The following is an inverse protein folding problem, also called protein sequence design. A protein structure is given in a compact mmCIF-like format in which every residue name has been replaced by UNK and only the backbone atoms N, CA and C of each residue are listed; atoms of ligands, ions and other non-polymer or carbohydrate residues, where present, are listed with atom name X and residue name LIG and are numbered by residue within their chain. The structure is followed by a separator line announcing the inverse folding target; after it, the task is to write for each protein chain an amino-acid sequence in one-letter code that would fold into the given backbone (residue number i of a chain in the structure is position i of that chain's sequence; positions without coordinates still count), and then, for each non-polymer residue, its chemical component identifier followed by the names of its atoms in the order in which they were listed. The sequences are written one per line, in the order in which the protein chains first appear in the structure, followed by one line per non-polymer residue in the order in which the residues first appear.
data_IF_721561139529
#
_entry.id   IF_721561139529
#
_cell.length_a   1.000
_cell.length_b   1.000
_cell.length_c   1.000
_cell.angle_alpha   90.00
_cell.angle_beta   90.00
_cell.angle_gamma   90.00
#
_symmetry.space_group_name_H-M   'P 1'
#
loop_
_entity.id
_entity.type
_entity.pdbx_description
1 polymer ?
#
# COMPACT_ATOMS: atom_id res chain seq x y z
N UNK A 1 3.14 10.20 52.14
CA UNK A 1 2.53 8.95 51.49
C UNK A 1 2.70 9.58 49.61
N UNK A 2 3.83 9.01 49.14
CA UNK A 2 4.76 9.34 47.89
C UNK A 2 3.65 8.71 46.87
N UNK A 3 2.76 8.74 46.16
CA UNK A 3 1.92 8.12 44.79
C UNK A 3 3.26 7.80 43.90
N UNK A 4 3.57 6.39 43.59
CA UNK A 4 4.55 5.92 43.15
C UNK A 4 3.35 6.06 41.70
N UNK A 5 3.88 6.62 40.40
CA UNK A 5 3.23 6.94 39.28
C UNK A 5 3.44 5.71 38.57
N UNK A 6 2.86 5.04 38.29
CA UNK A 6 2.74 3.69 37.00
C UNK A 6 3.48 4.41 35.91
N UNK A 7 4.51 3.99 35.07
CA UNK A 7 5.56 3.77 33.90
C UNK A 7 4.50 3.14 33.02
N UNK A 8 4.48 3.71 31.87
CA UNK A 8 4.07 2.84 30.64
C UNK A 8 5.02 2.25 30.07
N UNK A 9 4.73 0.73 29.86
CA UNK A 9 5.52 -0.21 29.23
C UNK A 9 6.07 -1.39 29.58
N UNK A 10 4.66 -2.44 29.34
CA UNK A 10 4.89 -3.65 29.63
C UNK A 10 5.16 -4.85 28.46
N UNK A 11 6.42 -4.73 27.80
CA UNK A 11 6.94 -5.28 26.79
C UNK A 11 7.49 -6.97 27.18
N UNK A 12 7.14 -7.73 26.95
CA UNK A 12 7.72 -9.22 26.96
C UNK A 12 9.09 -9.01 26.11
N UNK A 13 10.05 -10.10 26.21
CA UNK A 13 10.68 -9.88 25.25
C UNK A 13 10.76 -10.31 23.82
N UNK A 14 11.84 -9.94 22.93
CA UNK A 14 11.08 -9.81 21.75
C UNK A 14 11.25 -11.54 21.42
N UNK A 15 10.73 -12.03 20.35
CA UNK A 15 10.82 -13.08 19.80
C UNK A 15 12.14 -13.35 18.61
N UNK A 16 12.28 -11.88 17.91
CA UNK A 16 13.94 -12.02 17.37
C UNK A 16 14.21 -10.83 17.66
N UNK A 17 15.24 -10.78 18.33
CA UNK A 17 16.07 -9.70 19.07
C UNK A 17 16.85 -9.43 17.90
N UNK A 18 17.13 -7.60 18.49
CA UNK A 18 18.22 -7.12 17.81
C UNK A 18 19.39 -6.93 18.33
N UNK A 19 20.61 -7.02 17.66
CA UNK A 19 21.72 -6.51 18.16
C UNK A 19 22.18 -5.39 18.32
N UNK A 20 22.73 -4.32 18.45
CA UNK A 20 23.21 -3.22 18.14
C UNK A 20 22.97 -2.51 16.82
N UNK A 21 21.84 -1.28 16.65
CA UNK A 21 21.08 -0.72 15.51
C UNK A 21 21.93 0.49 15.40
N UNK A 22 22.45 0.51 14.23
CA UNK A 22 22.94 2.23 13.89
C UNK A 22 21.92 3.08 13.57
N UNK A 23 22.25 4.16 13.95
CA UNK A 23 20.98 5.19 13.32
C UNK A 23 21.08 5.86 12.52
N UNK A 24 20.45 6.40 11.21
CA UNK A 24 20.73 7.06 10.00
C UNK A 24 19.71 7.83 9.61
N UNK A 25 19.94 8.80 8.53
CA UNK A 25 18.58 9.04 7.31
C UNK A 25 19.01 8.45 6.26
N UNK A 26 17.52 8.29 6.25
CA UNK A 26 17.74 7.47 4.32
C UNK A 26 17.47 8.74 3.33
N UNK A 27 18.69 8.42 2.31
CA UNK A 27 18.71 9.46 1.33
C UNK A 27 18.08 8.75 -0.34
N UNK A 28 17.84 8.15 -0.34
CA UNK A 28 18.08 7.08 -1.80
C UNK A 28 17.96 6.01 -2.02
N UNK A 29 16.60 5.07 -2.41
CA UNK A 29 16.98 3.51 -2.85
C UNK A 29 17.24 3.55 -4.16
N UNK A 30 18.27 2.52 -4.70
CA UNK A 30 18.89 2.61 -6.25
C UNK A 30 18.34 0.72 -6.30
N UNK A 31 17.28 1.08 -7.22
CA UNK A 31 16.75 0.02 -7.91
C UNK A 31 15.96 -0.99 -6.40
N UNK A 32 16.10 -2.14 -6.00
CA UNK A 32 15.12 -3.11 -5.32
C UNK A 32 16.10 -3.17 -3.90
N UNK A 33 16.78 -3.69 -4.17
CA UNK A 33 17.90 -3.95 -3.09
C UNK A 33 19.29 -3.21 -2.23
N UNK A 34 19.42 -2.35 -2.80
CA UNK A 34 20.14 -0.52 -2.45
C UNK A 34 19.31 0.48 -1.92
N UNK A 35 20.45 0.74 -1.08
CA UNK A 35 20.13 2.20 -0.53
C UNK A 35 20.92 3.11 -0.11
N UNK A 36 21.09 3.73 -0.34
CA UNK A 36 21.81 5.59 -0.12
C UNK A 36 21.18 5.93 1.38
N UNK A 37 22.05 5.91 2.65
CA UNK A 37 21.98 6.32 4.11
C UNK A 37 22.89 7.31 4.41
N UNK A 38 22.65 7.93 5.53
CA UNK A 38 23.61 9.00 6.02
C UNK A 38 23.94 8.35 7.26
N UNK A 39 24.98 7.86 7.93
CA UNK A 39 25.18 7.10 9.34
C UNK A 39 26.21 7.92 9.55
N UNK A 40 25.96 8.97 10.72
CA UNK A 40 27.00 9.18 11.64
C UNK A 40 27.90 10.63 10.79
N UNK A 41 26.97 11.08 10.08
CA UNK A 41 27.31 12.38 9.05
C UNK A 41 27.82 11.59 7.66
N UNK A 42 27.78 10.46 7.57
CA UNK A 42 28.80 10.07 5.99
C UNK A 42 27.87 8.94 5.63
N UNK A 43 27.97 9.53 3.84
CA UNK A 43 27.66 8.86 3.16
C UNK A 43 27.44 7.12 2.92
N UNK A 44 26.71 5.88 3.22
CA UNK A 44 26.94 4.53 3.44
C UNK A 44 25.93 4.06 2.13
N UNK A 45 26.29 3.11 2.14
CA UNK A 45 25.68 1.64 1.25
C UNK A 45 24.55 0.96 2.31
N UNK A 46 23.31 0.54 2.30
CA UNK A 46 22.53 -0.42 2.63
C UNK A 46 22.10 -0.76 1.31
N UNK A 47 21.71 -2.67 2.44
CA UNK A 47 21.16 -3.63 1.24
C UNK A 47 20.14 -3.10 2.13
N UNK A 48 18.55 -3.34 1.43
CA UNK A 48 17.46 -3.07 1.51
C UNK A 48 16.91 -5.12 1.33
N UNK A 49 16.69 -5.63 2.37
CA UNK A 49 16.16 -6.94 3.08
C UNK A 49 14.69 -7.18 2.75
N UNK A 50 14.36 -6.03 1.01
CA UNK A 50 12.97 -6.40 0.85
C UNK A 50 13.01 -6.14 -1.28
N UNK A 51 12.07 -6.75 -1.30
CA UNK A 51 12.03 -6.67 -2.98
C UNK A 51 10.61 -5.73 -3.08
N UNK A 52 9.69 -5.76 -2.25
CA UNK A 52 8.72 -4.47 -2.39
C UNK A 52 9.59 -2.90 -2.26
N UNK A 53 8.05 -1.86 -2.88
CA UNK A 53 8.38 -0.68 -3.62
C UNK A 53 8.56 0.32 -2.03
N UNK A 54 8.27 0.16 -1.16
CA UNK A 54 8.48 1.07 0.68
C UNK A 54 8.39 2.28 0.10
N UNK A 55 7.79 2.72 -0.92
CA UNK A 55 7.70 4.20 -1.21
C UNK A 55 6.99 5.26 0.06
N UNK A 56 6.70 4.23 0.63
CA UNK A 56 5.62 5.04 1.48
C UNK A 56 6.24 5.39 2.59
N UNK A 57 7.23 4.40 2.99
CA UNK A 57 7.73 4.29 4.24
C UNK A 57 9.32 4.61 3.93
N UNK A 58 10.12 4.55 2.63
CA UNK A 58 11.62 5.20 2.38
C UNK A 58 11.60 6.43 1.74
N UNK A 59 11.06 7.65 2.59
CA UNK A 59 11.36 8.62 1.92
C UNK A 59 12.52 9.24 2.40
N UNK A 60 13.21 10.30 1.63
CA UNK A 60 14.17 10.99 1.86
C UNK A 60 14.51 11.72 2.81
N UNK A 61 15.06 11.55 4.20
CA UNK A 61 14.87 12.54 5.46
C UNK A 61 14.44 11.10 6.29
N UNK A 62 13.85 10.30 6.07
CA UNK A 62 13.38 9.26 7.16
C UNK A 62 14.34 8.69 8.11
N UNK A 63 14.02 8.29 9.52
CA UNK A 63 14.61 7.88 10.03
C UNK A 63 14.85 6.41 10.11
N UNK A 64 15.99 5.81 10.40
CA UNK A 64 16.15 4.76 10.21
C UNK A 64 17.00 3.88 10.81
N UNK A 65 17.17 2.99 11.33
CA UNK A 65 18.09 1.84 12.33
C UNK A 65 18.57 0.71 11.54
N UNK A 66 20.19 0.36 11.05
CA UNK A 66 20.73 -0.52 10.42
C UNK A 66 21.58 -1.21 11.27
N UNK A 67 21.57 -2.54 10.85
CA UNK A 67 22.64 -3.39 11.19
C UNK A 67 23.59 -3.80 10.62
N UNK A 68 24.62 -4.16 11.42
CA UNK A 68 26.26 -4.49 10.68
C UNK A 68 26.02 -5.79 10.18
N UNK A 69 26.44 -5.79 8.88
CA UNK A 69 26.78 -7.39 8.17
C UNK A 69 27.76 -7.58 8.11
N UNK A 70 28.11 -9.42 8.22
CA UNK A 70 29.12 -9.62 8.54
C UNK A 70 29.76 -10.19 7.37
N UNK A 71 30.82 -10.16 6.76
CA UNK A 71 31.67 -10.93 5.59
C UNK A 71 31.65 -9.83 5.21
N UNK A 72 32.99 -10.33 3.73
CA UNK A 72 32.73 -9.68 2.24
C UNK A 72 31.54 -9.51 1.89
N UNK A 73 30.69 -8.06 2.01
CA UNK A 73 29.30 -7.90 0.84
C UNK A 73 29.82 -6.55 0.37
N UNK A 74 29.39 -6.20 -0.14
CA UNK A 74 29.13 -5.02 -1.35
C UNK A 74 28.60 -3.92 -0.34
N UNK A 75 27.57 -4.58 0.46
CA UNK A 75 27.50 -3.53 1.55
C UNK A 75 27.78 -3.84 3.47
N UNK A 76 27.88 -3.12 4.14
CA UNK A 76 28.63 -3.38 5.30
C UNK A 76 26.97 -3.12 6.35
N UNK A 77 26.26 -2.56 5.67
CA UNK A 77 24.79 -2.77 6.78
C UNK A 77 23.46 -3.11 6.00
N UNK A 78 22.63 -3.82 6.79
CA UNK A 78 21.13 -3.94 6.11
C UNK A 78 20.36 -2.87 6.86
N UNK A 79 19.41 -2.12 6.24
CA UNK A 79 18.51 -1.14 6.49
C UNK A 79 17.12 -2.38 7.03
N UNK A 80 16.97 -2.00 8.36
CA UNK A 80 16.00 -3.39 8.61
C UNK A 80 14.93 -2.20 9.92
N UNK A 81 14.90 -1.39 10.20
CA UNK A 81 13.71 -0.21 10.93
C UNK A 81 14.15 1.19 9.81
N UNK A 82 13.06 1.64 10.14
CA UNK A 82 12.12 2.93 9.37
C UNK A 82 11.14 3.57 10.38
N UNK A 83 11.01 4.80 10.34
CA UNK A 83 10.44 5.47 11.26
C UNK A 83 9.24 5.15 10.20
N UNK A 84 7.89 5.04 10.20
CA UNK A 84 6.52 5.20 9.78
C UNK A 84 6.67 6.99 9.70
N UNK A 85 6.37 7.62 8.34
CA UNK A 85 6.41 8.79 8.75
C UNK A 85 4.31 8.72 9.11
N UNK A 86 4.18 10.30 9.41
CA UNK A 86 3.45 10.18 10.13
C UNK A 86 2.00 10.42 9.73
N UNK A 87 2.27 10.63 8.17
CA UNK A 87 0.90 10.58 7.12
C UNK A 87 0.86 8.89 7.02
N UNK A 88 1.56 8.37 6.76
CA UNK A 88 1.79 6.75 6.32
C UNK A 88 0.97 6.11 7.88
N UNK A 89 1.31 6.84 8.80
CA UNK A 89 0.95 6.01 10.00
C UNK A 89 -0.94 5.59 9.54
N UNK A 90 -0.97 4.53 10.29
CA UNK A 90 -2.38 3.38 10.70
C UNK A 90 -2.71 3.96 12.13
N UNK A 91 -3.94 2.98 12.11
CA UNK A 91 -4.29 3.77 13.47
C UNK A 91 -3.86 3.17 14.97
N UNK A 92 -3.22 2.18 14.74
CA UNK A 92 -2.70 1.62 16.00
C UNK A 92 -1.16 2.67 16.50
N UNK A 93 -0.64 1.99 17.75
CA UNK A 93 0.41 2.62 18.06
C UNK A 93 1.48 1.85 17.69
N UNK A 94 2.84 2.69 18.00
CA UNK A 94 4.57 2.05 17.50
C UNK A 94 4.89 3.32 16.32
N UNK A 95 5.87 3.50 16.54
CA UNK A 95 6.84 4.08 15.08
C UNK A 95 7.58 3.55 13.94
N UNK A 96 7.91 2.83 14.46
CA UNK A 96 8.19 1.54 13.65
C UNK A 96 7.91 0.20 12.36
N UNK A 97 8.54 0.69 11.59
CA UNK A 97 8.27 -0.31 10.91
C UNK A 97 9.91 -1.48 10.21
N UNK A 98 9.86 -3.01 10.69
CA UNK A 98 10.98 -3.71 10.35
C UNK A 98 10.33 -4.19 8.64
N UNK A 99 11.77 -3.21 7.76
CA UNK A 99 11.17 -3.68 6.50
C UNK A 99 11.71 -5.02 6.23
N UNK A 100 12.83 -6.18 6.80
CA UNK A 100 13.38 -6.86 6.68
C UNK A 100 12.11 -8.36 6.63
N UNK A 101 11.97 -8.57 5.14
CA UNK A 101 11.47 -9.19 4.48
C UNK A 101 11.55 -10.78 4.92
N UNK A 102 13.25 -11.30 5.25
CA UNK A 102 13.18 -12.85 6.07
C UNK A 102 12.67 -12.98 7.30
N UNK A 103 12.82 -11.76 7.85
CA UNK A 103 12.09 -12.15 9.86
C UNK A 103 10.68 -12.83 10.05
N UNK A 104 9.30 -12.67 9.26
CA UNK A 104 8.56 -13.60 9.56
C UNK A 104 8.49 -14.88 9.48
N UNK A 105 9.28 -15.97 8.94
CA UNK A 105 8.96 -17.26 9.64
C UNK A 105 9.78 -17.60 11.20
N UNK A 106 11.01 -16.71 11.26
CA UNK A 106 11.68 -16.74 12.89
C UNK A 106 10.79 -16.05 14.16
N UNK A 107 10.02 -15.07 13.58
CA UNK A 107 8.77 -14.69 14.41
C UNK A 107 7.78 -15.52 14.56
N UNK A 108 7.16 -15.91 13.82
CA UNK A 108 6.22 -17.32 13.56
C UNK A 108 6.66 -18.80 14.57
N UNK A 109 8.15 -19.24 14.29
CA UNK A 109 8.60 -19.90 14.61
C UNK A 109 8.60 -19.42 16.56
N UNK A 110 9.25 -19.04 16.79
CA UNK A 110 9.51 -18.41 18.13
C UNK A 110 7.77 -17.95 18.92
N UNK A 111 7.09 -17.51 18.24
CA UNK A 111 5.53 -17.38 18.91
C UNK A 111 5.22 -18.87 19.01
N UNK A 112 5.44 -19.73 18.04
CA UNK A 112 4.82 -21.13 18.28
C UNK A 112 4.90 -21.64 19.67
N UNK A 113 6.59 -21.56 19.69
CA UNK A 113 7.39 -22.02 21.09
C UNK A 113 6.61 -21.37 22.55
N UNK A 114 5.84 -20.41 22.08
CA UNK A 114 5.63 -19.35 22.92
C UNK A 114 3.75 -19.38 23.15
N UNK A 115 2.77 -20.42 22.50
CA UNK A 115 1.72 -20.78 22.60
C UNK A 115 1.12 -19.80 21.62
N UNK A 116 1.88 -18.90 21.12
CA UNK A 116 1.27 -17.29 20.55
C UNK A 116 0.03 -17.32 19.43
N UNK A 117 0.18 -18.02 18.23
CA UNK A 117 0.04 -18.03 16.93
C UNK A 117 -1.20 -19.32 17.22
N UNK A 118 -2.53 -18.51 16.91
CA UNK A 118 -4.00 -19.26 17.13
C UNK A 118 -3.98 -19.67 15.25
N UNK A 119 -4.44 -21.44 15.82
CA UNK A 119 -4.51 -22.50 14.77
C UNK A 119 -3.70 -23.33 15.08
N UNK A 120 -2.38 -22.98 15.84
CA UNK A 120 -1.41 -23.57 15.49
C UNK A 120 -0.85 -23.70 16.96
N UNK A 121 -1.65 -23.83 17.88
CA UNK A 121 -1.63 -24.34 19.15
C UNK A 121 -0.74 -25.74 19.85
N UNK A 122 -0.04 -26.07 20.62
CA UNK A 122 0.86 -27.34 21.07
C UNK A 122 1.75 -27.59 19.12
N UNK A 123 1.62 -26.50 18.65
CA UNK A 123 2.87 -26.72 17.48
C UNK A 123 4.07 -26.56 17.85
N UNK A 124 5.06 -27.30 16.99
CA UNK A 124 6.63 -27.05 17.45
C UNK A 124 7.00 -27.26 16.55
N UNK A 125 8.11 -26.28 16.41
CA UNK A 125 8.48 -26.21 14.46
C UNK A 125 9.32 -27.37 14.19
N UNK A 126 9.33 -28.40 13.37
CA UNK A 126 10.54 -29.65 13.04
C UNK A 126 11.35 -29.14 12.18
N UNK A 127 11.18 -28.40 11.29
CA UNK A 127 11.62 -27.89 10.18
C UNK A 127 11.97 -26.94 9.48
N UNK A 128 12.97 -26.12 8.83
CA UNK A 128 12.76 -24.91 8.23
C UNK A 128 13.19 -25.08 6.74
N UNK A 129 12.16 -24.54 5.84
CA UNK A 129 12.62 -24.45 4.48
C UNK A 129 12.28 -26.41 3.67
N UNK A 130 11.30 -26.68 4.62
CA UNK A 130 10.58 -28.05 3.37
C UNK A 130 10.87 -27.87 2.24
N UNK A 131 10.93 -29.25 1.24
CA UNK A 131 10.36 -28.84 -0.15
C UNK A 131 9.27 -29.59 -0.17
N UNK A 132 8.57 -28.70 -1.54
CA UNK A 132 7.55 -28.61 -1.95
C UNK A 132 7.37 -29.09 -3.37
N UNK A 133 6.70 -29.98 -3.80
CA UNK A 133 6.75 -30.15 -5.38
C UNK A 133 7.09 -29.10 -6.07
N UNK A 134 6.43 -28.23 -6.05
CA UNK A 134 7.32 -27.05 -6.49
C UNK A 134 8.06 -26.01 -5.61
N UNK A 135 9.55 -26.04 -5.60
CA UNK A 135 10.02 -25.11 -4.54
C UNK A 135 10.35 -25.54 -3.02
N UNK A 136 10.38 -24.57 -2.10
CA UNK A 136 10.08 -24.79 -0.62
C UNK A 136 8.94 -23.84 -0.03
N UNK A 137 8.41 -24.30 1.45
CA UNK A 137 7.30 -23.61 2.24
C UNK A 137 8.73 -22.71 3.23
N UNK A 138 8.29 -22.04 3.86
CA UNK A 138 8.83 -21.39 4.70
C UNK A 138 9.14 -22.80 5.95
N UNK A 139 8.33 -23.23 6.67
CA UNK A 139 8.29 -23.60 8.22
C UNK A 139 7.58 -24.90 7.96
N UNK A 140 8.07 -25.96 8.51
CA UNK A 140 7.28 -27.66 8.70
C UNK A 140 6.92 -27.60 10.48
N UNK A 141 5.86 -27.50 10.63
CA UNK A 141 4.95 -27.08 11.84
C UNK A 141 4.77 -28.62 12.57
N UNK A 142 4.89 -29.54 13.84
CA UNK A 142 4.30 -30.43 14.35
C UNK A 142 3.75 -30.59 15.64
N UNK A 143 2.66 -30.79 15.40
CA UNK A 143 1.58 -30.65 16.72
C UNK A 143 0.85 -32.21 17.03
N UNK A 144 0.12 -32.33 18.34
CA UNK A 144 -0.57 -33.59 18.38
C UNK A 144 -0.89 -34.30 17.45
N UNK A 145 -0.62 -35.54 16.69
CA UNK A 145 -1.34 -36.08 15.72
C UNK A 145 -1.81 -34.81 14.48
N UNK A 146 -0.85 -33.98 14.15
CA UNK A 146 -1.08 -33.20 12.79
C UNK A 146 0.33 -32.58 11.88
N UNK A 147 0.95 -32.35 11.36
CA UNK A 147 1.83 -31.58 10.66
C UNK A 147 1.01 -30.37 9.43
N UNK A 148 1.71 -29.42 9.83
CA UNK A 148 1.28 -27.97 9.44
C UNK A 148 2.64 -27.90 8.30
N UNK A 149 2.57 -27.40 6.62
CA UNK A 149 3.17 -26.71 6.01
C UNK A 149 2.62 -25.54 6.00
N UNK A 150 3.84 -24.36 6.40
CA UNK A 150 3.56 -22.98 6.63
C UNK A 150 4.58 -21.80 6.19
N UNK A 151 3.95 -21.23 5.20
CA UNK A 151 4.09 -19.93 3.96
C UNK A 151 3.86 -18.51 4.82
N UNK A 152 5.12 -17.95 5.34
CA UNK A 152 4.63 -16.88 5.66
C UNK A 152 4.92 -15.47 4.43
N UNK A 153 4.28 -14.60 5.09
CA UNK A 153 3.69 -13.70 3.71
C UNK A 153 4.17 -12.46 4.67
N UNK A 154 5.48 -11.48 4.60
CA UNK A 154 6.02 -10.29 4.58
C UNK A 154 5.28 -9.12 4.76
N UNK A 155 4.55 -8.53 5.27
CA UNK A 155 3.59 -7.16 5.13
C UNK A 155 3.69 -5.63 5.79
N UNK A 156 4.53 -4.61 5.07
CA UNK A 156 4.63 -3.66 5.21
C UNK A 156 4.35 -2.95 4.87
N UNK A 157 3.45 -2.38 3.77
CA UNK A 157 2.05 -1.81 3.48
C UNK A 157 1.00 -1.57 4.16
N UNK A 158 0.82 -0.97 4.66
CA UNK A 158 0.07 -0.30 5.48
C UNK A 158 -1.55 0.89 4.70
N UNK A 159 -2.52 0.45 4.53
CA UNK A 159 -3.48 1.46 3.79
C UNK A 159 -5.01 1.55 4.30
N UNK A 160 -5.63 2.77 4.24
CA UNK A 160 -6.78 2.97 5.34
C UNK A 160 -6.53 1.69 6.91
N UNK A 161 -5.48 1.55 7.47
CA UNK A 161 -5.59 0.67 8.49
C UNK A 161 -5.48 -0.53 8.43
N UNK A 162 -5.46 -1.15 7.03
CA UNK A 162 -5.13 -2.62 6.73
C UNK A 162 -3.93 -2.60 6.32
N UNK A 163 -2.92 -4.01 6.76
CA UNK A 163 -1.99 -4.65 5.88
C UNK A 163 -2.04 -5.28 4.80
N UNK A 164 -1.69 -4.44 3.72
CA UNK A 164 -1.99 -4.77 2.22
C UNK A 164 -0.74 -6.14 1.70
N UNK A 165 -0.90 -7.21 1.14
CA UNK A 165 -0.38 -7.71 0.58
C UNK A 165 -0.82 -8.96 -1.02
N UNK A 166 -0.25 -8.58 -2.03
CA UNK A 166 1.55 -7.57 -2.11
C UNK A 166 1.25 -6.51 -2.47
N UNK A 167 2.41 -5.49 -2.23
CA UNK A 167 2.62 -4.15 -2.53
C UNK A 167 3.07 -3.98 -3.61
N UNK A 168 3.00 -4.75 -4.36
CA UNK A 168 3.49 -5.05 -6.06
C UNK A 168 2.97 -6.57 -6.36
N UNK A 169 3.04 -6.65 -8.04
CA UNK A 169 2.28 -8.12 -8.69
C UNK A 169 3.89 -9.07 -8.14
N UNK A 170 3.04 -10.26 -7.72
CA UNK A 170 4.11 -11.39 -7.19
C UNK A 170 4.04 -12.69 -7.58
N UNK A 171 4.35 -12.75 -8.59
CA UNK A 171 3.98 -14.15 -9.58
C UNK A 171 4.55 -15.36 -8.67
N UNK A 172 5.39 -15.28 -7.69
CA UNK A 172 6.17 -16.30 -7.20
C UNK A 172 5.11 -16.29 -5.37
N UNK A 173 4.05 -15.12 -5.37
CA UNK A 173 3.46 -15.79 -4.49
C UNK A 173 2.32 -16.28 -4.62
N UNK A 174 1.65 -16.40 -5.91
CA UNK A 174 0.58 -16.59 -6.15
C UNK A 174 0.94 -18.22 -6.49
N UNK A 175 2.72 -18.53 -6.97
CA UNK A 175 2.80 -20.40 -7.34
C UNK A 175 2.83 -20.79 -6.06
N UNK A 176 3.32 -20.36 -5.30
CA UNK A 176 3.36 -20.56 -3.58
C UNK A 176 1.87 -20.94 -3.09
N UNK A 177 1.00 -20.13 -3.42
CA UNK A 177 -0.52 -20.48 -2.73
C UNK A 177 -0.98 -21.36 -3.77
N UNK A 178 -0.72 -21.98 -5.29
CA UNK A 178 -1.29 -23.15 -5.67
C UNK A 178 -0.44 -24.52 -5.33
N UNK A 179 0.45 -24.44 -5.01
CA UNK A 179 1.76 -25.29 -4.32
C UNK A 179 1.04 -25.82 -3.19
N UNK A 180 0.76 -24.99 -2.18
CA UNK A 180 0.23 -25.37 -0.94
C UNK A 180 -1.77 -25.80 -1.46
N UNK A 181 -1.99 -24.99 -2.53
CA UNK A 181 -3.37 -25.69 -3.15
C UNK A 181 -3.50 -27.03 -3.35
N UNK A 182 -2.20 -27.78 -3.83
CA UNK A 182 -1.82 -28.99 -4.55
C UNK A 182 -1.76 -29.76 -3.50
N UNK A 183 -0.85 -29.46 -2.46
CA UNK A 183 -0.39 -30.25 -1.25
C UNK A 183 -1.99 -30.81 -0.36
N UNK A 184 -1.55 -32.15 -0.02
CA UNK A 184 -3.21 -32.96 0.92
C UNK A 184 -3.19 -33.78 2.14
N UNK A 185 -1.71 -34.07 2.22
CA UNK A 185 -1.41 -34.97 3.25
C UNK A 185 -1.25 -34.46 4.62
N UNK A 186 -0.82 -33.09 4.78
CA UNK A 186 -0.57 -32.24 5.60
C UNK A 186 -1.48 -30.99 6.00
N UNK A 187 -1.20 -30.43 7.00
CA UNK A 187 -2.28 -28.75 6.93
C UNK A 187 -1.28 -27.97 6.25
N UNK A 188 -2.04 -27.13 5.56
CA UNK A 188 -1.41 -25.67 4.60
C UNK A 188 -2.07 -24.52 5.47
N UNK A 189 -0.64 -23.71 5.62
CA UNK A 189 -1.55 -21.95 6.20
C UNK A 189 -0.29 -21.23 5.66
N UNK A 190 -1.02 -20.26 5.21
CA UNK A 190 -0.51 -19.19 4.51
C UNK A 190 -0.73 -17.69 5.43
N UNK A 191 0.63 -17.62 6.17
CA UNK A 191 0.89 -16.55 7.70
C UNK A 191 1.09 -15.22 7.45
N UNK A 192 0.21 -14.37 7.06
CA UNK A 192 0.38 -12.79 7.00
C UNK A 192 0.77 -12.23 7.89
N UNK A 193 2.25 -12.01 8.11
CA UNK A 193 2.87 -11.37 9.40
C UNK A 193 3.46 -9.86 9.04
N UNK A 194 2.67 -8.84 9.60
CA UNK A 194 2.49 -7.76 9.52
C UNK A 194 3.88 -7.04 10.49
N UNK A 195 4.53 -6.80 9.94
CA UNK A 195 6.09 -5.82 10.57
C UNK A 195 5.65 -4.62 10.98
N UNK A 196 4.70 -4.22 11.17
CA UNK A 196 4.33 -2.72 11.52
C UNK A 196 2.96 -2.84 13.09
N UNK A 197 3.10 -2.21 14.10
CA UNK A 197 2.24 -2.19 15.27
C UNK A 197 1.09 -1.14 14.98
N UNK A 198 0.85 -0.26 14.05
CA UNK A 198 0.21 0.79 13.48
C UNK A 198 -1.12 -0.03 12.73
N UNK A 199 -1.45 -1.41 12.76
CA UNK A 199 -2.90 -2.03 11.44
C UNK A 199 -3.62 -2.56 12.78
N UNK A 200 -4.68 -2.73 12.26
CA UNK A 200 -6.30 -3.30 12.65
C UNK A 200 -6.46 -4.42 11.70
N UNK A 201 -6.32 -4.61 10.59
CA UNK A 201 -6.49 -5.81 9.64
C UNK A 201 -5.42 -5.93 8.72
N UNK A 202 -5.62 -7.62 7.78
CA UNK A 202 -4.78 -7.98 6.58
C UNK A 202 -6.10 -8.12 5.49
N UNK A 203 -5.59 -7.33 4.51
CA UNK A 203 -6.37 -7.91 3.05
C UNK A 203 -5.64 -8.15 1.77
N UNK A 204 -5.83 -9.18 1.27
CA UNK A 204 -5.29 -9.50 -0.26
C UNK A 204 -5.49 -7.99 -0.87
N UNK A 205 -4.47 -7.40 -1.42
CA UNK A 205 -4.17 -6.42 -2.45
C UNK A 205 -4.66 -6.57 -3.55
N UNK A 206 -5.82 -6.62 -4.05
CA UNK A 206 -6.74 -7.05 -5.40
C UNK A 206 -5.98 -6.51 -6.22
N UNK A 207 -6.23 -4.55 -6.34
CA UNK A 207 -5.66 -4.14 -7.18
C UNK A 207 -4.14 -3.80 -7.40
N UNK A 208 -3.44 -4.36 -6.54
CA UNK A 208 -2.27 -4.16 -6.70
C UNK A 208 -1.34 -6.12 -7.25
N UNK A 209 -2.23 -6.69 -7.30
CA UNK A 209 -2.55 -8.12 -7.73
C UNK A 209 -3.26 -8.81 -8.18
N UNK A 210 -4.40 -8.85 -9.09
CA UNK A 210 -5.37 -9.82 -9.22
C UNK A 210 -5.12 -11.19 -9.30
N UNK A 211 -4.23 -11.72 -9.95
CA UNK A 211 -4.07 -12.97 -9.70
C UNK A 211 -3.34 -13.70 -8.59
N UNK A 212 -2.58 -12.86 -7.52
CA UNK A 212 -2.63 -13.61 -6.50
C UNK A 212 -3.90 -13.57 -5.57
N UNK A 213 -4.68 -12.54 -5.66
CA UNK A 213 -6.02 -12.67 -4.93
C UNK A 213 -6.88 -13.64 -5.27
N UNK A 214 -7.10 -14.11 -6.69
CA UNK A 214 -7.82 -15.21 -7.00
C UNK A 214 -6.61 -16.48 -6.92
N UNK A 215 -5.68 -16.49 -6.71
CA UNK A 215 -4.80 -18.02 -6.27
C UNK A 215 -5.18 -18.07 -4.73
N UNK A 216 -5.20 -16.90 -4.09
CA UNK A 216 -5.16 -17.41 -2.70
C UNK A 216 -6.88 -17.54 -1.86
N UNK A 217 -8.01 -16.86 -3.18
CA UNK A 217 -8.95 -17.43 -2.99
C UNK A 217 -9.17 -19.09 -3.62
N UNK A 218 -8.67 -19.74 -4.60
CA UNK A 218 -8.49 -21.09 -4.62
C UNK A 218 -7.48 -22.08 -3.82
N UNK A 219 -6.85 -21.62 -2.98
CA UNK A 219 -5.99 -22.18 -2.08
C UNK A 219 -6.84 -22.10 -0.55
N UNK A 220 -7.65 -21.21 -0.28
CA UNK A 220 -8.82 -21.14 0.75
C UNK A 220 -9.75 -22.61 0.27
N UNK A 221 -10.06 -22.23 -0.79
CA UNK A 221 -10.89 -23.01 -1.26
C UNK A 221 -10.73 -24.99 -1.19
N UNK A 222 -9.39 -25.15 -2.02
CA UNK A 222 -8.93 -26.33 -1.31
C UNK A 222 -8.56 -26.82 0.31
N UNK A 223 -9.05 -26.03 0.93
CA UNK A 223 -8.46 -26.28 2.24
C UNK A 223 -7.35 -25.58 3.01
N UNK A 224 -6.68 -24.41 2.22
CA UNK A 224 -5.17 -24.21 2.93
C UNK A 224 -5.90 -23.06 4.06
N UNK A 225 -5.57 -22.77 4.92
CA UNK A 225 -5.57 -22.20 6.00
C UNK A 225 -4.95 -20.64 5.80
N UNK A 226 -5.33 -19.43 6.13
CA UNK A 226 -5.05 -18.38 6.28
C UNK A 226 -5.00 -17.68 7.56
N UNK A 227 -4.15 -17.68 8.27
CA UNK A 227 -3.71 -16.52 9.39
C UNK A 227 -3.12 -15.00 9.12
N UNK A 228 -3.07 -14.19 9.94
CA UNK A 228 -2.73 -13.09 9.96
C UNK A 228 -2.16 -12.98 11.11
N UNK A 229 -1.37 -11.70 11.42
CA UNK A 229 -1.51 -10.99 12.87
C UNK A 229 0.38 -10.38 12.36
N UNK A 230 0.23 -9.15 13.79
CA UNK A 230 0.92 -8.14 13.83
C UNK A 230 1.82 -8.21 14.44
N UNK A 231 3.15 -7.67 14.54
CA UNK A 231 4.46 -7.60 15.20
C UNK A 231 4.30 -6.50 16.34
N UNK A 232 4.42 -6.44 17.61
CA UNK A 232 5.75 -5.39 18.09
C UNK A 232 6.21 -5.28 17.28
N UNK A 233 7.39 -3.84 17.11
CA UNK A 233 8.53 -3.40 16.63
C UNK A 233 9.06 -2.57 17.43
N UNK A 234 10.42 -2.80 17.46
CA UNK A 234 11.11 -1.22 17.78
C UNK A 234 12.48 -2.07 17.92
N UNK A 235 13.54 -0.95 18.60
CA UNK A 235 14.83 -1.19 18.38
C UNK A 235 15.49 -2.60 18.73
N UNK A 236 14.60 -2.71 19.83
CA UNK A 236 15.13 -4.51 20.68
C UNK A 236 14.59 -5.96 20.14
N UNK A 237 14.06 -5.10 18.77
CA UNK A 237 13.83 -6.49 17.94
C UNK A 237 11.99 -6.63 17.61
N UNK A 238 11.53 -7.96 17.07
CA UNK A 238 10.42 -7.62 16.87
C UNK A 238 9.32 -9.33 17.75
N UNK A 239 8.37 -9.01 17.87
CA UNK A 239 7.28 -9.55 18.63
C UNK A 239 6.13 -10.08 18.41
N UNK A 240 5.73 -11.07 17.88
CA UNK A 240 4.05 -11.83 17.37
C UNK A 240 3.37 -10.96 18.76
N UNK A 241 2.81 -10.00 18.45
CA UNK A 241 1.96 -9.50 19.41
C UNK A 241 0.35 -9.85 19.25
N UNK A 242 -0.24 -10.55 18.42
CA UNK A 242 -1.42 -11.48 18.14
C UNK A 242 -2.04 -11.20 16.63
N UNK A 243 -3.64 -12.06 16.82
CA UNK A 243 -3.93 -12.02 15.27
C UNK A 243 -4.61 -11.13 15.03
N UNK A 244 -5.04 -10.48 14.01
CA UNK A 244 -5.73 -10.07 13.02
C UNK A 244 -6.66 -10.25 12.30
N UNK A 245 -7.71 -9.80 11.89
CA UNK A 245 -8.94 -10.24 11.22
C UNK A 245 -8.44 -10.10 9.59
N UNK A 246 -8.71 -11.13 8.64
CA UNK A 246 -8.46 -11.34 7.14
C UNK A 246 -9.90 -10.50 6.59
N UNK A 247 -9.55 -9.30 6.30
CA UNK A 247 -10.85 -8.96 5.42
C UNK A 247 -10.88 -9.03 3.97
N UNK A 248 -12.31 -8.78 3.36
CA UNK A 248 -12.45 -9.06 2.30
C UNK A 248 -13.56 -7.95 1.50
N UNK A 249 -13.39 -7.02 0.55
CA UNK A 249 -14.07 -6.67 0.03
C UNK A 249 -16.09 -6.93 -0.13
N UNK A 250 -16.47 -6.09 0.31
CA UNK A 250 -18.04 -6.39 0.29
C UNK A 250 -18.65 -5.54 -0.15
N UNK A 251 -19.81 -5.22 -1.00
CA UNK A 251 -20.31 -4.34 -1.14
C UNK A 251 -20.97 -3.68 -0.14
N UNK A 252 -21.17 -4.24 1.14
CA UNK A 252 -22.14 -3.37 2.35
C UNK A 252 -20.63 -3.42 3.15
N UNK A 253 -19.21 -3.45 2.46
CA UNK A 253 -18.16 -2.92 3.78
C UNK A 253 -18.64 -1.35 4.32
N UNK A 254 -18.41 -1.20 5.30
CA UNK A 254 -17.76 0.37 5.74
C UNK A 254 -16.65 0.82 5.39
N UNK A 255 -16.67 2.05 4.62
CA UNK A 255 -15.71 2.98 4.16
C UNK A 255 -15.62 4.22 4.49
N UNK A 256 -14.56 4.59 4.68
CA UNK A 256 -13.86 5.77 5.29
C UNK A 256 -14.01 6.52 3.76
N UNK A 257 -13.78 8.13 3.32
CA UNK A 257 -13.65 8.23 1.99
C UNK A 257 -12.34 8.23 1.99
N UNK A 258 -11.70 8.72 0.72
CA UNK A 258 -10.33 9.17 0.11
C UNK A 258 -9.53 10.26 0.69
N UNK A 259 -8.72 10.57 0.81
CA UNK A 259 -7.77 12.16 1.29
C UNK A 259 -7.39 12.75 0.01
N UNK A 260 -7.31 13.82 -0.06
CA UNK A 260 -7.29 14.66 -0.61
C UNK A 260 -5.44 14.36 -0.57
N UNK A 261 -4.62 14.38 -1.82
CA UNK A 261 -3.34 14.25 -2.07
C UNK A 261 -3.16 15.77 -2.68
N UNK A 262 -2.86 16.55 -1.86
CA UNK A 262 -2.65 17.70 -2.27
C UNK A 262 -1.21 18.52 -1.40
N UNK A 263 -0.57 19.44 -2.22
CA UNK A 263 0.39 20.80 -2.09
C UNK A 263 0.04 22.23 -2.84
N UNK A 264 0.97 23.08 -2.27
CA UNK A 264 0.71 24.07 -2.94
C UNK A 264 1.45 23.69 -4.64
N UNK A 265 1.13 24.55 -5.57
CA UNK A 265 2.29 24.28 -6.79
C UNK A 265 2.51 22.99 -7.49
N UNK A 266 1.18 22.69 -7.21
CA UNK A 266 1.57 21.09 -7.88
C UNK A 266 1.21 21.19 -9.65
N UNK A 267 1.95 20.20 -10.75
CA UNK A 267 1.99 20.33 -11.82
C UNK A 267 0.64 20.36 -12.25
N UNK A 268 -0.07 18.78 -12.08
CA UNK A 268 -1.45 18.39 -11.98
C UNK A 268 -2.40 17.85 -10.57
N UNK A 269 -3.44 18.93 -10.67
CA UNK A 269 -4.20 18.10 -9.83
C UNK A 269 -5.66 17.06 -10.80
N UNK A 270 -5.53 16.22 -10.61
CA UNK A 270 -6.40 14.95 -10.98
C UNK A 270 -7.86 15.38 -9.70
N UNK A 271 -8.88 15.68 -10.37
CA UNK A 271 -10.40 15.54 -10.08
C UNK A 271 -10.92 14.23 -10.51
N UNK A 272 -11.36 13.25 -9.31
CA UNK A 272 -12.45 12.55 -9.88
C UNK A 272 -13.84 13.07 -9.78
N UNK A 273 -14.75 12.23 -9.62
CA UNK A 273 -16.18 12.77 -9.40
C UNK A 273 -16.33 12.41 -7.74
N UNK A 274 -16.32 11.17 -7.48
CA UNK A 274 -16.34 10.54 -6.64
C UNK A 274 -15.91 9.27 -5.84
N UNK A 275 -15.52 8.62 -5.09
CA UNK A 275 -14.52 8.05 -4.59
C UNK A 275 -15.72 6.65 -4.76
N UNK A 276 -15.25 5.33 -5.37
CA UNK A 276 -16.22 4.31 -5.01
C UNK A 276 -15.95 3.52 -3.92
N UNK A 277 -16.66 2.90 -3.55
CA UNK A 277 -16.64 1.84 -2.49
C UNK A 277 -15.42 1.04 -2.47
N UNK A 278 -15.03 0.59 -3.67
CA UNK A 278 -13.70 -0.14 -3.57
C UNK A 278 -12.52 0.33 -3.93
N UNK A 279 -12.76 1.46 -4.20
CA UNK A 279 -11.23 2.70 -3.93
C UNK A 279 -11.55 2.92 -2.69
N UNK A 280 -12.60 3.73 -2.52
CA UNK A 280 -12.36 4.01 -0.68
C UNK A 280 -12.26 2.80 0.19
N UNK A 281 -12.20 1.57 0.27
CA UNK A 281 -12.15 0.46 0.84
C UNK A 281 -10.78 0.52 0.80
N UNK A 282 -10.19 0.08 0.00
CA UNK A 282 -8.39 0.01 -0.31
C UNK A 282 -7.93 1.67 0.14
N UNK A 283 -8.26 2.47 0.54
CA UNK A 283 -8.09 3.50 0.50
C UNK A 283 -7.24 4.37 -0.65
N UNK A 284 -7.29 4.11 -1.92
CA UNK A 284 -6.61 4.20 -3.12
C UNK A 284 -7.69 5.02 -4.19
N UNK A 285 -7.36 5.59 -4.75
CA UNK A 285 -7.61 6.19 -6.25
C UNK A 285 -7.59 5.35 -6.57
N UNK A 286 -8.79 5.22 -7.88
CA UNK A 286 -9.43 4.16 -9.12
C UNK A 286 -8.56 3.11 -9.18
N UNK A 287 -8.68 2.12 -8.10
CA UNK A 287 -8.35 1.28 -7.68
C UNK A 287 -9.30 -0.31 -7.95
N UNK A 288 -10.20 0.25 -9.04
CA UNK A 288 -10.89 -0.98 -8.94
C UNK A 288 -10.64 -1.60 -10.35
N UNK A 289 -10.35 -2.91 -10.32
CA UNK A 289 -9.57 -3.35 -11.38
C UNK A 289 -10.50 -3.73 -12.88
N UNK A 290 -10.21 -3.09 -14.09
CA UNK A 290 -10.52 -3.06 -15.07
C UNK A 290 -10.68 -1.13 -15.12
N UNK A 291 -10.88 -0.40 -14.43
CA UNK A 291 -10.41 0.97 -14.32
C UNK A 291 -9.31 1.47 -15.25
N UNK A 292 -9.44 2.19 -16.32
CA UNK A 292 -8.83 2.32 -17.14
C UNK A 292 -7.46 3.79 -16.77
N UNK A 293 -8.14 4.33 -15.52
CA UNK A 293 -7.13 5.29 -15.32
C UNK A 293 -5.84 5.52 -15.29
N UNK A 294 -5.24 3.90 -14.29
CA UNK A 294 -3.91 3.96 -13.97
C UNK A 294 -3.34 3.12 -15.35
N UNK A 295 -4.00 2.23 -16.44
CA UNK A 295 -3.14 1.98 -17.64
C UNK A 295 -2.62 2.93 -18.41
N UNK A 296 -3.90 4.00 -18.67
CA UNK A 296 -3.79 4.76 -19.72
C UNK A 296 -2.77 6.36 -18.89
N UNK A 297 -2.73 6.44 -17.56
CA UNK A 297 -1.70 7.76 -17.18
C UNK A 297 -0.17 7.15 -17.54
N UNK A 298 -0.09 5.77 -17.39
CA UNK A 298 1.33 4.99 -17.71
C UNK A 298 1.69 4.77 -19.28
N UNK A 299 0.51 4.37 -19.83
CA UNK A 299 0.22 4.54 -21.66
C UNK A 299 0.87 5.90 -22.69
N UNK A 300 0.35 6.77 -21.74
CA UNK A 300 0.64 8.68 -22.08
C UNK A 300 1.84 8.74 -21.32
N UNK A 301 1.95 8.12 -20.26
CA UNK A 301 4.04 8.75 -20.34
C UNK A 301 3.96 9.94 -18.71
N UNK A 302 2.57 9.90 -18.31
CA UNK A 302 2.08 11.01 -17.45
C UNK A 302 2.75 10.62 -15.91
N UNK A 303 2.90 9.43 -15.57
CA UNK A 303 3.33 8.63 -14.82
C UNK A 303 4.38 7.29 -14.82
N UNK A 304 5.42 7.28 -13.67
CA UNK A 304 6.46 6.38 -14.33
C UNK A 304 5.78 4.75 -14.66
N UNK A 305 6.00 3.94 -15.23
CA UNK A 305 5.61 2.32 -16.04
C UNK A 305 5.04 1.72 -14.62
N UNK A 306 5.83 1.61 -13.84
CA UNK A 306 5.47 1.06 -12.57
C UNK A 306 4.46 1.37 -11.63
N UNK A 307 3.87 2.59 -12.22
CA UNK A 307 3.11 3.01 -11.10
C UNK A 307 1.12 2.53 -11.44
N UNK A 308 0.86 2.77 -9.93
CA UNK A 308 -0.81 2.28 -9.86
C UNK A 308 -1.10 3.01 -8.79
N UNK A 309 -2.37 2.41 -8.32
CA UNK A 309 -3.36 2.66 -7.63
C UNK A 309 -2.08 2.47 -6.03
N UNK A 310 -2.32 3.40 -4.96
CA UNK A 310 -1.95 3.46 -3.62
C UNK A 310 -0.45 4.36 -3.85
N UNK A 311 -0.18 4.83 -4.85
CA UNK A 311 0.85 5.78 -4.93
C UNK A 311 0.85 7.15 -5.00
N UNK A 312 -0.69 7.28 -4.94
CA UNK A 312 -1.21 9.27 -4.90
C UNK A 312 0.00 9.93 -3.93
N UNK A 313 0.33 9.67 -2.71
CA UNK A 313 0.73 10.40 -2.36
C UNK A 313 2.73 10.76 -2.70
N UNK A 314 2.85 10.33 -3.39
CA UNK A 314 4.44 9.64 -3.61
C UNK A 314 4.30 10.63 -5.16
N UNK A 315 3.43 10.39 -5.42
CA UNK A 315 3.26 10.85 -7.19
C UNK A 315 3.11 12.84 -6.64
N UNK A 316 2.22 12.94 -5.05
CA UNK A 316 2.44 14.00 -5.27
C UNK A 316 3.47 14.57 -4.72
N UNK A 317 4.29 13.78 -3.81
CA UNK A 317 5.26 14.96 -3.17
C UNK A 317 6.91 14.70 -4.59
N UNK A 318 6.58 13.72 -5.32
CA UNK A 318 7.59 13.73 -6.17
C UNK A 318 7.40 14.20 -7.82
N UNK A 319 6.55 14.33 -8.13
CA UNK A 319 5.95 14.44 -9.53
C UNK A 319 5.08 15.62 -9.58
N UNK A 320 4.68 16.04 -8.80
CA UNK A 320 3.56 17.08 -8.38
C UNK A 320 2.28 17.04 -8.97
N UNK A 321 2.01 15.65 -8.73
CA UNK A 321 0.76 15.11 -9.49
C UNK A 321 -0.09 14.78 -8.12
N UNK A 322 -1.30 15.91 -7.96
CA UNK A 322 -2.18 15.33 -7.06
C UNK A 322 -3.54 15.22 -7.30
N UNK A 323 -4.44 14.51 -6.20
CA UNK A 323 -5.77 13.72 -6.23
C UNK A 323 -6.12 14.37 -5.24
N UNK A 324 -8.03 14.49 -5.86
CA UNK A 324 -9.10 14.84 -5.10
C UNK A 324 -10.00 14.27 -6.20
N UNK A 325 -11.68 14.47 -5.55
CA UNK A 325 -12.79 14.28 -5.49
C UNK A 325 -13.53 15.63 -5.75
N UNK A 326 -14.62 15.92 -6.69
CA UNK A 326 -15.29 16.82 -6.57
C UNK A 326 -16.57 16.68 -5.02
N UNK A 327 -16.63 15.29 -5.19
CA UNK A 327 -17.89 14.79 -4.00
C UNK A 327 -16.90 13.67 -2.63
N UNK A 328 -17.00 13.93 -2.14
CA UNK A 328 -16.34 12.94 -0.94
C UNK A 328 -16.91 11.90 -0.66
N UNK A 329 -18.26 11.75 -0.81
CA UNK A 329 -18.74 10.71 -0.14
C UNK A 329 -18.90 9.60 -0.90
N UNK A 330 -18.46 8.26 -0.53
CA UNK A 330 -18.27 6.99 -1.40
C UNK A 330 -19.44 6.94 -1.60
N UNK A 331 -19.77 5.85 -3.09
CA UNK A 331 -20.95 5.50 -3.63
C UNK A 331 -20.95 4.50 -4.58
N UNK A 332 -21.75 3.43 -4.59
CA UNK A 332 -21.73 1.92 -5.48
C UNK A 332 -21.42 2.77 -6.90
N UNK A 333 -22.41 3.81 -7.43
CA UNK A 333 -22.39 4.47 -8.55
C UNK A 333 -22.32 5.82 -8.34
N UNK A 334 -21.96 6.54 -9.37
CA UNK A 334 -22.31 7.97 -9.43
C UNK A 334 -23.73 8.59 -9.47
N UNK A 335 -25.10 7.74 -9.62
CA UNK A 335 -25.98 8.04 -9.50
C UNK A 335 -26.49 8.19 -8.04
N UNK A 336 -25.85 7.54 -7.42
CA UNK A 336 -26.45 8.12 -5.72
C UNK A 336 -25.93 9.07 -5.15
N UNK A 337 -25.33 9.85 -5.64
CA UNK A 337 -25.22 11.62 -5.41
C UNK A 337 -25.31 12.35 -5.86
N UNK A 338 -26.23 13.32 -4.85
CA UNK A 338 -27.65 14.24 -4.68
C UNK A 338 -27.05 15.22 -5.48
N UNK A 339 -27.70 16.75 -6.21
CA UNK A 339 -27.40 17.16 -6.76
C UNK A 339 -26.69 18.52 -5.96
N UNK A 340 -27.06 18.64 -4.34
CA UNK A 340 -26.75 19.37 -3.64
C UNK A 340 -24.87 19.06 -2.93
N UNK A 341 -24.94 17.69 -3.42
CA UNK A 341 -23.63 17.15 -2.96
C UNK A 341 -22.53 18.04 -3.99
N UNK A 342 -22.83 17.84 -5.75
CA UNK A 342 -22.73 18.34 -6.60
C UNK A 342 -22.07 19.89 -6.50
N UNK A 343 -23.14 20.46 -5.97
CA UNK A 343 -23.26 21.89 -5.90
C UNK A 343 -21.81 22.41 -4.68
N UNK A 344 -21.99 21.46 -3.59
CA UNK A 344 -21.12 21.78 -2.29
C UNK A 344 -19.61 21.58 -3.27
N UNK A 345 -19.51 19.98 -3.64
CA UNK A 345 -18.36 19.93 -4.21
C UNK A 345 -17.87 21.24 -5.23
N UNK A 346 -18.50 21.57 -6.02
CA UNK A 346 -17.61 22.65 -6.63
C UNK A 346 -17.39 23.92 -6.66
N UNK A 347 -18.25 23.76 -5.23
CA UNK A 347 -17.49 25.19 -4.48
C UNK A 347 -15.78 24.79 -3.42
N UNK A 348 -15.86 23.69 -2.95
CA UNK A 348 -14.72 23.15 -2.56
C UNK A 348 -13.59 22.85 -3.86
N UNK A 349 -14.00 22.71 -4.66
CA UNK A 349 -12.93 22.41 -5.97
C UNK A 349 -12.42 24.12 -6.03
N UNK A 350 -13.59 24.93 -6.33
CA UNK A 350 -12.74 26.24 -6.54
C UNK A 350 -12.03 26.85 -5.53
N UNK A 351 -12.40 26.36 -4.06
CA UNK A 351 -11.60 27.34 -3.24
C UNK A 351 -10.47 26.18 -3.15
N UNK A 352 -10.33 25.22 -3.43
CA UNK A 352 -9.05 24.26 -3.15
C UNK A 352 -8.28 24.32 -4.22
N UNK A 353 -8.68 24.77 -5.10
CA UNK A 353 -7.76 25.53 -6.54
C UNK A 353 -7.41 26.70 -6.17
N UNK A 354 -8.32 27.83 -6.15
CA UNK A 354 -7.28 29.03 -5.11
C UNK A 354 -6.63 29.17 -4.46
N UNK A 355 -6.63 28.28 -3.63
CA UNK A 355 -5.66 27.99 -2.24
C UNK A 355 -4.15 27.57 -2.30
N UNK A 356 -4.07 26.33 -3.55
CA UNK A 356 -3.18 25.83 -3.63
C UNK A 356 -2.51 25.97 -4.81
N UNK A 357 -3.06 26.81 -6.18
CA UNK A 357 -2.62 27.01 -7.12
C UNK A 357 -2.33 26.48 -7.60
N UNK A 358 -2.50 25.30 -8.32
CA UNK A 358 -2.10 24.48 -9.03
C UNK A 358 -1.84 24.93 -10.29
N UNK A 359 -0.99 24.20 -11.22
CA UNK A 359 -0.72 24.80 -12.83
C UNK A 359 -1.80 24.44 -13.94
N UNK A 360 -2.58 23.07 -13.52
CA UNK A 360 -3.19 21.96 -14.22
C UNK A 360 -4.15 21.62 -12.95
N UNK A 361 -5.48 21.63 -13.72
CA UNK A 361 -6.30 20.58 -13.10
C UNK A 361 -7.07 20.23 -14.55
N UNK A 362 -7.38 18.68 -13.92
CA UNK A 362 -7.61 17.58 -15.38
C UNK A 362 -8.88 16.97 -14.09
N UNK A 363 -10.46 17.33 -14.78
CA UNK A 363 -11.40 16.54 -14.54
C UNK A 363 -11.64 14.56 -15.22
N UNK A 364 -11.59 13.84 -14.13
CA UNK A 364 -11.92 12.82 -14.79
C UNK A 364 -13.42 12.44 -14.82
N UNK A 365 -14.05 12.27 -15.85
CA UNK A 365 -15.70 12.02 -15.44
C UNK A 365 -16.21 13.39 -15.88
N UNK A 366 -17.40 13.62 -17.12
CA UNK A 366 -17.98 14.56 -17.60
C UNK A 366 -18.88 14.89 -16.30
N UNK A 367 -19.46 14.34 -15.45
CA UNK A 367 -20.21 14.83 -14.65
C UNK A 367 -20.13 16.04 -13.18
N UNK A 368 -18.73 15.38 -13.30
CA UNK A 368 -17.80 16.27 -11.97
C UNK A 368 -17.23 17.46 -12.67
N UNK A 369 -17.04 17.21 -13.77
CA UNK A 369 -16.39 18.58 -14.84
C UNK A 369 -17.47 19.41 -15.15
N UNK A 370 -18.70 19.37 -15.69
CA UNK A 370 -20.10 19.84 -15.83
C UNK A 370 -20.74 20.24 -14.29
N UNK A 371 -20.58 19.87 -12.99
CA UNK A 371 -20.90 20.31 -11.84
C UNK A 371 -20.31 21.66 -11.46
N UNK A 372 -18.31 21.78 -11.93
CA UNK A 372 -17.62 22.75 -11.88
C UNK A 372 -17.61 24.14 -12.25
N UNK A 373 -17.74 23.69 -13.75
CA UNK A 373 -17.24 24.33 -14.82
C UNK A 373 -18.56 24.37 -16.07
N UNK A 374 -19.50 24.26 -15.29
CA UNK A 374 -21.04 24.36 -16.26
C UNK A 374 -21.37 23.18 -17.38
N UNK A 375 -22.21 23.65 -18.29
CA UNK A 375 -23.23 21.90 -18.80
C UNK A 375 -22.42 21.70 -20.17
N UNK A 376 -21.55 23.13 -20.40
CA UNK A 376 -20.65 23.12 -21.47
C UNK A 376 -19.86 22.53 -21.46
N UNK A 377 -19.26 21.49 -20.56
CA UNK A 377 -17.96 20.95 -20.59
C UNK A 377 -18.13 19.67 -21.38
N UNK A 378 -16.83 19.77 -21.96
CA UNK A 378 -17.24 18.14 -22.60
C UNK A 378 -15.09 18.43 -23.00
N UNK A 379 -14.96 16.67 -23.17
CA UNK A 379 -13.59 16.11 -23.40
C UNK A 379 -12.71 17.20 -23.91
N UNK A 380 -11.32 17.55 -23.57
CA UNK A 380 -10.50 18.29 -24.21
C UNK A 380 -9.55 19.08 -23.44
N UNK A 381 -9.09 20.34 -23.51
CA UNK A 381 -8.74 21.52 -22.83
C UNK A 381 -10.13 22.64 -22.89
N UNK A 382 -10.09 22.85 -21.60
CA UNK A 382 -11.17 23.77 -21.14
C UNK A 382 -10.62 25.68 -21.83
N UNK A 383 -10.56 26.41 -22.21
CA UNK A 383 -10.03 27.43 -22.59
C UNK A 383 -10.09 28.65 -21.44
N UNK A 384 -11.28 28.60 -20.78
CA UNK A 384 -11.38 29.29 -19.72
C UNK A 384 -10.47 29.15 -18.30
N UNK A 385 -10.31 28.29 -18.25
CA UNK A 385 -9.49 27.57 -17.24
C UNK A 385 -10.64 27.22 -15.96
N UNK A 386 -9.68 27.21 -14.58
CA UNK A 386 -10.42 27.19 -13.34
C UNK A 386 -9.67 28.04 -12.40
N UNK A 387 -10.18 29.28 -11.62
CA UNK A 387 -9.29 29.73 -10.98
C UNK A 387 -8.01 30.03 -10.92
N UNK A 388 -7.52 30.88 -12.38
CA UNK A 388 -6.20 31.19 -12.64
C UNK A 388 -5.56 29.24 -13.32
N UNK A 389 -5.57 28.07 -13.02
CA UNK A 389 -5.44 27.33 -13.21
C UNK A 389 -5.71 26.82 -14.59
N UNK A 390 -5.07 26.25 -15.56
CA UNK A 390 -5.40 25.43 -16.72
C UNK A 390 -6.25 24.42 -16.74
N UNK A 391 -7.39 24.02 -17.77
CA UNK A 391 -8.13 23.03 -17.10
C UNK A 391 -8.43 22.16 -18.38
N UNK A 392 -8.48 20.72 -17.52
CA UNK A 392 -8.59 19.84 -18.66
C UNK A 392 -9.72 18.91 -18.42
N UNK A 393 -10.40 18.33 -19.40
CA UNK A 393 -11.63 17.31 -19.03
C UNK A 393 -11.34 16.10 -19.74
N UNK A 394 -11.46 15.05 -18.99
CA UNK A 394 -11.24 13.80 -19.71
C UNK A 394 -12.51 12.92 -19.31
N UNK A 395 -13.01 12.19 -20.63
CA UNK A 395 -14.09 11.10 -19.84
C UNK A 395 -14.14 10.32 -19.29
N UNK A 396 -14.87 9.45 -18.29
CA UNK A 396 -14.73 8.78 -17.23
C UNK A 396 -14.06 7.63 -17.97
N UNK A 397 -13.20 7.21 -16.64
CA UNK A 397 -12.08 6.08 -16.50
C UNK A 397 -12.53 4.59 -16.15
N UNK A 398 -14.39 4.42 -15.54
CA UNK A 398 -14.75 3.39 -14.97
C UNK A 398 -15.50 2.95 -16.01
N UNK A 399 -15.12 1.32 -16.35
CA UNK A 399 -16.18 0.19 -17.47
C UNK A 399 -18.04 0.87 -17.06
N UNK A 400 -17.98 0.95 -15.77
CA UNK A 400 -19.32 0.97 -15.12
C UNK A 400 -20.00 2.15 -15.68
N UNK A 401 -19.27 2.91 -16.57
CA UNK A 401 -19.78 4.42 -16.58
C UNK A 401 -19.23 4.79 -18.24
N UNK A 402 -18.82 3.67 -19.41
CA UNK A 402 -18.42 3.96 -20.37
C UNK A 402 -19.36 4.51 -21.26
N UNK A 403 -19.06 5.88 -21.76
CA UNK A 403 -19.65 6.50 -22.50
C UNK A 403 -19.26 6.66 -24.09
N UNK A 404 -17.67 6.02 -23.45
CA UNK A 404 -16.24 6.60 -24.04
C UNK A 404 -15.36 4.98 -24.24
N UNK A 405 -15.28 4.64 -25.42
CA UNK A 405 -14.36 3.19 -25.58
C UNK A 405 -12.86 3.28 -25.13
N UNK A 406 -12.57 2.08 -24.49
CA UNK A 406 -11.12 2.09 -24.55
C UNK A 406 -10.24 3.33 -25.24
N UNK A 407 -9.82 2.79 -26.49
CA UNK A 407 -9.29 3.56 -27.26
C UNK A 407 -9.69 5.40 -27.38
N UNK A 408 -10.53 5.62 -27.23
CA UNK A 408 -10.93 7.00 -26.94
C UNK A 408 -10.26 7.68 -25.52
N UNK A 409 -10.73 6.76 -24.06
CA UNK A 409 -9.68 6.93 -23.37
C UNK A 409 -8.49 7.21 -23.36
N UNK A 410 -8.17 5.84 -23.62
CA UNK A 410 -6.14 6.06 -23.99
C UNK A 410 -6.18 7.62 -24.92
N UNK A 411 -7.14 7.65 -26.09
CA UNK A 411 -6.70 8.98 -26.83
C UNK A 411 -6.51 10.01 -26.18
N UNK A 412 -7.93 10.23 -25.42
CA UNK A 412 -7.65 11.76 -24.09
C UNK A 412 -6.65 11.98 -23.48
N UNK A 413 -5.97 10.55 -22.62
CA UNK A 413 -4.73 10.40 -21.79
C UNK A 413 -3.48 11.17 -22.89
N UNK A 414 -3.28 10.54 -23.83
CA UNK A 414 -2.20 11.21 -24.59
C UNK A 414 -2.44 12.90 -25.10
N UNK A 415 -3.84 12.81 -24.93
CA UNK A 415 -3.93 14.60 -25.53
C UNK A 415 -3.79 15.47 -24.05
N UNK A 416 -4.25 15.02 -23.25
CA UNK A 416 -3.32 15.60 -21.14
C UNK A 416 -2.19 15.87 -21.70
N UNK A 417 -1.59 14.19 -21.81
CA UNK A 417 -0.03 14.29 -21.72
C UNK A 417 0.71 15.32 -22.58
N UNK A 418 0.31 15.75 -24.20
CA UNK A 418 1.07 16.84 -24.67
C UNK A 418 0.32 18.05 -24.40
N UNK A 419 -1.04 18.33 -24.15
CA UNK A 419 -1.22 19.56 -23.66
C UNK A 419 -0.79 20.39 -22.00
N UNK A 420 -0.56 19.30 -21.05
CA UNK A 420 0.01 19.23 -19.86
C UNK A 420 1.84 19.71 -20.22
N UNK A 421 2.66 19.24 -21.42
CA UNK A 421 3.83 19.38 -21.83
C UNK A 421 4.02 21.22 -21.97
N UNK A 422 2.96 21.90 -22.73
CA UNK A 422 2.19 23.03 -22.76
C UNK A 422 2.15 24.29 -21.74
N UNK A 423 1.84 23.45 -20.85
CA UNK A 423 0.87 24.55 -19.61
C UNK A 423 1.42 24.49 -18.80
N UNK A 424 2.35 23.21 -18.37
CA UNK A 424 2.86 22.97 -17.03
C UNK A 424 3.90 21.82 -17.34
N UNK A 425 5.13 22.41 -17.73
CA UNK A 425 6.70 21.20 -18.04
C UNK A 425 7.06 20.85 -16.74
N UNK A 426 7.42 19.06 -16.82
CA UNK A 426 8.26 18.97 -15.71
C UNK A 426 9.09 19.91 -14.86
#
# INVERSE_FOLDING_TARGET
MSSRGDAPGSGGAPDVPFGALAPGRFLLRRGRFLAEVEVAGRRELAHVPNAGRLRELLLPGADVLLAPRTGARRTALDLVLVRIPEEERGPGEGEWACIDARLPPRVLAAALAREAVPGLEGGRLLRTEPPLAEGRADLLVAGPGWEAVVEAKSITLVRAGAGLFPDSPTARGARHAEALAALRDRRRVIAFVVQRPDVRAVRPNEPADPAFAAALRRAERAGVEVLAGRCEVGPSGLRWAGPLPLERFSTGAAVQTLPDHVRPGLRLLVCGMNPGRYSAWYGMYFARPGNLFWPAMRAAGLVPRASGPGEEAWLCRTLGIGFTDVVKRPTGGVAEVRETEWRAGAERIRALVRRLRPRAICFVGLRGARAVLGPGARPGPWPEGLEGAACFVLPATSGRQATYGRREVLAGFRALARWLEEVAPP
#
